data_IF_053943909907
#
_entry.id   IF_053943909907
#
_cell.length_a   1.000
_cell.length_b   1.000
_cell.length_c   1.000
_cell.angle_alpha   90.00
_cell.angle_beta   90.00
_cell.angle_gamma   90.00
#
_symmetry.space_group_name_H-M   'P 1'
#
loop_
_entity.id
_entity.type
_entity.pdbx_description
1 polymer ?
#
# COMPACT_ATOMS: atom_id res chain seq x y z
N UNK A 1 -19.86 -18.84 45.89
CA UNK A 1 -19.09 -20.15 46.54
C UNK A 1 -19.42 -20.72 45.27
N UNK A 2 -18.05 -21.58 44.86
CA UNK A 2 -17.36 -22.94 45.41
C UNK A 2 -17.72 -23.84 43.91
N UNK A 3 -16.59 -24.67 43.81
CA UNK A 3 -14.76 -24.42 43.85
C UNK A 3 -14.72 -25.30 42.72
N UNK A 4 -13.62 -25.00 42.25
CA UNK A 4 -12.59 -25.91 42.11
C UNK A 4 -12.81 -27.34 42.32
N UNK A 5 -11.84 -28.12 41.05
CA UNK A 5 -11.81 -29.67 40.84
C UNK A 5 -10.50 -29.64 39.86
N UNK A 6 -8.76 -30.28 41.29
CA UNK A 6 -8.16 -30.35 40.62
C UNK A 6 -7.62 -31.28 39.98
N UNK A 7 -7.00 -31.79 38.88
CA UNK A 7 -5.68 -32.21 38.35
C UNK A 7 -5.73 -34.11 38.57
N UNK A 8 -5.32 -34.42 37.38
CA UNK A 8 -4.69 -35.68 37.06
C UNK A 8 -3.85 -35.36 36.03
N UNK A 9 -2.30 -35.64 36.31
CA UNK A 9 -1.11 -36.27 35.72
C UNK A 9 -1.55 -37.08 34.71
N UNK A 10 -0.58 -37.34 32.93
CA UNK A 10 0.24 -38.30 32.67
C UNK A 10 1.23 -37.77 31.41
N UNK A 11 2.19 -37.90 31.88
CA UNK A 11 3.21 -37.40 31.10
C UNK A 11 3.45 -38.31 30.33
N UNK A 12 4.26 -38.17 29.15
CA UNK A 12 4.65 -38.64 27.98
C UNK A 12 5.71 -38.11 27.15
N UNK A 13 7.12 -38.36 27.45
CA UNK A 13 8.44 -37.54 27.35
C UNK A 13 8.74 -38.40 25.81
N UNK A 14 8.69 -38.08 24.45
CA UNK A 14 9.73 -38.83 23.90
C UNK A 14 10.73 -37.97 23.33
N UNK A 15 11.87 -38.74 23.61
CA UNK A 15 13.25 -38.00 23.31
C UNK A 15 13.69 -38.58 22.03
N UNK A 16 14.53 -37.67 21.14
CA UNK A 16 14.91 -38.41 19.75
C UNK A 16 16.55 -37.97 19.99
N UNK A 17 16.95 -39.03 20.08
CA UNK A 17 18.35 -39.04 20.13
C UNK A 17 19.53 -38.68 19.00
N UNK A 18 20.31 -37.68 19.15
CA UNK A 18 20.88 -36.79 18.25
C UNK A 18 22.38 -37.69 18.72
N UNK A 19 22.31 -38.54 17.44
CA UNK A 19 23.48 -39.64 16.93
C UNK A 19 24.61 -38.88 15.88
N UNK A 20 25.84 -38.53 16.77
CA UNK A 20 27.40 -37.99 16.27
C UNK A 20 27.81 -39.20 15.82
N UNK A 21 28.11 -39.62 14.71
CA UNK A 21 29.16 -40.69 13.91
C UNK A 21 30.19 -39.36 13.49
N UNK A 22 31.45 -39.85 14.26
CA UNK A 22 32.86 -39.35 13.59
C UNK A 22 33.66 -40.45 12.84
N UNK A 23 33.47 -40.39 11.67
CA UNK A 23 34.95 -41.13 10.84
C UNK A 23 35.81 -42.02 11.28
N UNK A 24 35.23 -42.73 10.10
CA UNK A 24 36.76 -43.61 9.28
C UNK A 24 36.97 -43.59 7.71
N UNK A 25 38.44 -43.00 7.65
CA UNK A 25 38.74 -43.23 6.07
C UNK A 25 39.17 -44.38 5.67
N UNK A 26 38.88 -45.07 4.23
CA UNK A 26 39.20 -46.11 4.03
C UNK A 26 39.63 -45.48 2.00
N UNK A 27 40.37 -45.79 1.58
CA UNK A 27 40.75 -45.91 0.78
C UNK A 27 40.53 -46.88 -0.40
N UNK A 28 39.29 -46.69 -1.65
CA UNK A 28 39.47 -47.91 -2.59
C UNK A 28 40.17 -47.04 -3.61
N UNK A 29 41.42 -47.82 -4.12
CA UNK A 29 42.08 -46.97 -5.36
C UNK A 29 40.97 -48.03 -6.22
N UNK A 30 40.52 -46.89 -8.03
CA UNK A 30 39.58 -47.42 -8.72
C UNK A 30 40.30 -46.33 -9.71
N UNK A 31 41.27 -46.83 -10.85
CA UNK A 31 41.43 -46.72 -12.41
C UNK A 31 41.02 -45.42 -13.28
N UNK A 32 41.71 -44.91 -13.63
CA UNK A 32 41.73 -43.94 -14.34
C UNK A 32 40.95 -44.27 -16.03
N UNK A 33 39.93 -44.37 -16.26
CA UNK A 33 39.07 -44.20 -17.41
C UNK A 33 38.82 -42.63 -17.61
N UNK A 34 39.38 -42.24 -18.81
CA UNK A 34 39.14 -41.02 -18.50
C UNK A 34 37.93 -40.62 -19.92
N UNK A 35 36.86 -39.68 -19.08
CA UNK A 35 35.64 -39.66 -19.59
C UNK A 35 35.91 -37.85 -20.04
N UNK A 36 34.98 -37.05 -21.10
CA UNK A 36 35.22 -35.87 -21.82
C UNK A 36 35.06 -34.95 -20.56
N UNK A 37 35.67 -34.27 -20.68
CA UNK A 37 35.58 -32.56 -19.80
C UNK A 37 34.08 -31.97 -20.47
N UNK A 38 33.08 -32.15 -19.74
CA UNK A 38 31.78 -31.17 -19.95
C UNK A 38 32.16 -29.71 -19.44
N UNK A 39 32.15 -28.87 -20.32
CA UNK A 39 32.23 -27.55 -19.82
C UNK A 39 31.19 -26.91 -19.51
N UNK A 40 30.86 -27.10 -18.24
CA UNK A 40 29.79 -26.39 -17.55
C UNK A 40 29.63 -25.16 -17.86
N UNK A 41 28.87 -24.43 -18.74
CA UNK A 41 28.69 -22.98 -19.49
C UNK A 41 27.88 -22.11 -18.14
N UNK A 42 28.75 -21.76 -17.38
CA UNK A 42 27.91 -20.80 -16.27
C UNK A 42 27.59 -19.62 -17.19
N UNK A 43 26.04 -20.04 -17.09
CA UNK A 43 24.76 -18.94 -18.15
C UNK A 43 24.97 -17.88 -16.63
N UNK A 44 25.41 -16.48 -16.82
CA UNK A 44 25.31 -15.30 -16.08
C UNK A 44 23.74 -15.42 -15.83
N UNK A 45 23.47 -15.49 -14.73
CA UNK A 45 21.68 -15.19 -14.34
C UNK A 45 22.18 -13.72 -14.13
N UNK A 46 21.72 -12.89 -15.38
CA UNK A 46 21.14 -11.43 -15.13
C UNK A 46 20.08 -11.01 -14.16
N UNK A 47 20.54 -10.52 -12.92
CA UNK A 47 19.89 -9.96 -12.19
C UNK A 47 19.43 -9.04 -12.64
N UNK A 48 18.05 -9.06 -13.14
CA UNK A 48 17.40 -7.85 -13.57
C UNK A 48 18.14 -6.86 -13.00
N UNK A 49 18.31 -5.69 -13.52
CA UNK A 49 18.40 -4.63 -12.81
C UNK A 49 16.77 -4.03 -12.00
N UNK A 50 16.42 -3.08 -11.27
CA UNK A 50 15.02 -2.89 -10.90
C UNK A 50 15.17 -1.74 -11.89
N UNK A 51 13.68 -1.93 -12.68
CA UNK A 51 13.18 -0.97 -13.59
C UNK A 51 13.51 0.55 -12.61
N UNK A 52 13.68 1.53 -13.36
CA UNK A 52 14.26 2.84 -12.62
C UNK A 52 12.62 3.45 -12.31
N UNK A 53 12.32 3.33 -11.18
CA UNK A 53 11.02 3.65 -10.63
C UNK A 53 10.63 5.06 -11.11
N UNK A 54 9.41 5.44 -12.07
CA UNK A 54 9.68 6.55 -12.55
C UNK A 54 8.93 7.54 -11.48
N UNK A 55 10.08 8.46 -11.30
CA UNK A 55 9.92 9.69 -10.54
C UNK A 55 8.27 9.92 -10.65
N UNK A 56 7.64 10.15 -11.52
CA UNK A 56 6.94 11.20 -12.45
C UNK A 56 5.19 10.93 -11.86
N UNK A 57 5.25 10.54 -10.55
CA UNK A 57 3.87 10.09 -9.71
C UNK A 57 3.37 11.79 -10.00
N UNK A 58 1.80 11.25 -9.62
CA UNK A 58 0.80 12.41 -9.52
C UNK A 58 0.00 12.18 -8.60
N UNK A 59 -0.53 13.60 -8.12
CA UNK A 59 -1.01 14.10 -6.83
C UNK A 59 -2.60 13.61 -7.41
N UNK A 60 -3.52 12.66 -6.46
CA UNK A 60 -4.88 12.89 -6.76
C UNK A 60 -5.65 14.29 -6.14
N UNK A 61 -5.55 15.42 -6.58
CA UNK A 61 -6.33 16.51 -5.90
C UNK A 61 -7.38 16.40 -5.96
N UNK A 62 -8.55 17.40 -5.26
CA UNK A 62 -9.74 18.11 -5.78
C UNK A 62 -9.55 19.09 -6.27
N UNK A 63 -10.77 19.27 -7.39
CA UNK A 63 -11.09 19.99 -8.22
C UNK A 63 -11.36 21.47 -7.74
N UNK A 64 -11.81 21.49 -6.68
CA UNK A 64 -12.53 23.11 -6.15
C UNK A 64 -11.44 23.04 -5.22
N UNK A 65 -10.94 24.41 -4.43
CA UNK A 65 -10.19 24.69 -3.64
C UNK A 65 -10.33 24.53 -2.17
N UNK A 66 -12.00 24.45 -1.93
CA UNK A 66 -12.59 24.69 -0.54
C UNK A 66 -12.10 25.61 -0.17
N UNK A 67 -11.43 25.19 1.05
CA UNK A 67 -11.04 26.69 1.84
C UNK A 67 -9.76 26.54 2.03
N UNK A 68 -8.89 26.20 0.82
CA UNK A 68 -7.53 26.24 0.99
C UNK A 68 -6.81 25.90 -0.49
N UNK A 69 -6.00 26.89 -0.50
CA UNK A 69 -5.93 28.11 -2.19
C UNK A 69 -4.80 26.80 -2.94
N UNK A 70 -3.92 26.45 -2.20
CA UNK A 70 -2.92 25.35 -2.85
C UNK A 70 -3.88 24.09 -3.16
N UNK A 71 -5.36 24.11 -2.81
CA UNK A 71 -6.18 23.04 -2.77
C UNK A 71 -5.74 21.63 -1.95
N UNK A 72 -6.30 20.41 -1.66
CA UNK A 72 -6.45 19.25 -1.03
C UNK A 72 -6.03 18.18 -1.66
N UNK A 73 -5.00 17.48 -1.67
CA UNK A 73 -4.52 15.82 -2.15
C UNK A 73 -4.51 14.92 -1.43
N UNK A 74 -4.76 13.68 -1.51
CA UNK A 74 -5.49 12.63 -0.58
C UNK A 74 -3.96 12.35 -0.43
N UNK A 75 -3.39 11.68 0.96
CA UNK A 75 -2.36 12.33 1.76
C UNK A 75 -2.26 11.00 2.67
N UNK A 76 -1.05 10.54 2.96
CA UNK A 76 -0.91 9.79 3.88
C UNK A 76 -0.50 10.45 5.63
N UNK A 77 -0.85 10.22 6.39
CA UNK A 77 -0.85 10.85 7.56
C UNK A 77 0.67 10.44 8.24
N UNK A 78 0.78 11.72 8.76
CA UNK A 78 2.38 11.81 9.20
C UNK A 78 3.59 12.30 8.14
N UNK A 79 4.77 12.72 8.87
CA UNK A 79 5.97 13.32 8.69
C UNK A 79 7.32 11.89 8.59
N UNK A 80 8.23 12.14 7.29
CA UNK A 80 9.42 10.81 7.62
C UNK A 80 8.64 10.03 8.31
N UNK A 81 10.29 10.17 9.89
CA UNK A 81 10.11 9.01 10.62
C UNK A 81 8.48 8.56 11.56
N UNK A 82 7.63 10.15 11.53
CA UNK A 82 6.24 9.36 11.86
C UNK A 82 4.94 9.68 10.85
N UNK A 83 5.49 8.83 9.54
CA UNK A 83 4.25 8.63 8.70
C UNK A 83 3.86 7.37 9.48
N UNK A 84 1.73 7.47 9.03
CA UNK A 84 1.78 6.35 10.00
C UNK A 84 0.42 5.57 8.82
N UNK A 85 1.28 4.85 7.95
CA UNK A 85 0.66 3.88 6.86
C UNK A 85 -0.69 3.13 7.23
N UNK A 86 -1.01 2.77 9.36
CA UNK A 86 -1.55 2.08 9.53
C UNK A 86 -3.11 2.84 9.88
N UNK A 87 -3.32 4.38 8.99
CA UNK A 87 -3.92 5.20 9.74
C UNK A 87 -5.09 5.39 8.41
N UNK A 88 -6.50 5.74 8.39
CA UNK A 88 -6.76 6.12 7.49
C UNK A 88 -6.43 7.44 6.53
N UNK A 89 -6.19 7.33 5.20
CA UNK A 89 -6.05 8.28 4.03
C UNK A 89 -7.03 9.59 4.92
N UNK A 90 -5.99 10.69 4.33
CA UNK A 90 -6.57 12.52 4.33
C UNK A 90 -6.77 12.99 3.12
N UNK A 91 -7.32 14.27 3.27
CA UNK A 91 -6.86 15.10 2.48
C UNK A 91 -5.89 16.01 2.73
N UNK A 92 -4.70 16.44 2.71
CA UNK A 92 -3.78 17.22 3.10
C UNK A 92 -3.74 18.51 1.88
N UNK A 93 -3.44 19.38 2.37
CA UNK A 93 -3.14 21.03 1.49
C UNK A 93 -1.61 20.36 0.36
N UNK A 94 -2.03 20.30 -0.82
CA UNK A 94 -0.86 20.03 -1.68
C UNK A 94 0.10 20.33 -1.60
N UNK A 95 1.27 19.72 -1.19
CA UNK A 95 2.90 19.70 -1.04
C UNK A 95 3.52 19.60 -2.45
N UNK A 96 3.32 20.99 -3.21
CA UNK A 96 4.18 21.15 -4.23
C UNK A 96 5.99 21.31 -3.90
N UNK A 97 6.73 20.79 -4.65
CA UNK A 97 8.46 20.54 -4.72
C UNK A 97 8.50 19.62 -4.13
N UNK A 98 8.90 19.31 -2.69
CA UNK A 98 9.83 18.88 -1.66
C UNK A 98 8.75 18.25 -0.75
N UNK A 99 9.12 17.15 -0.41
CA UNK A 99 8.25 16.22 0.82
C UNK A 99 7.29 15.60 0.68
N UNK A 100 6.52 15.23 -0.41
CA UNK A 100 5.42 14.92 -1.10
C UNK A 100 5.14 13.50 -1.51
N UNK A 101 6.09 12.16 -1.32
CA UNK A 101 6.21 11.32 -1.44
C UNK A 101 4.77 10.50 -0.62
N UNK A 102 4.33 10.93 0.23
CA UNK A 102 2.84 10.60 1.27
C UNK A 102 1.82 11.27 0.16
N UNK A 103 1.80 11.70 -0.85
CA UNK A 103 0.71 12.28 -1.69
C UNK A 103 1.32 12.00 -3.39
N UNK A 104 2.26 10.74 -3.49
CA UNK A 104 2.00 10.64 -4.87
C UNK A 104 1.83 9.12 -5.33
N UNK A 105 1.10 9.46 -6.33
CA UNK A 105 0.63 7.94 -6.81
C UNK A 105 1.16 7.68 -8.15
N UNK A 106 1.25 6.43 -8.45
CA UNK A 106 1.99 5.88 -10.14
C UNK A 106 0.75 6.40 -10.96
N UNK A 107 0.86 7.15 -11.83
CA UNK A 107 -0.02 7.26 -13.01
C UNK A 107 -0.81 6.37 -13.88
N UNK A 108 0.69 5.49 -14.28
CA UNK A 108 0.17 4.12 -14.93
C UNK A 108 -0.60 3.26 -14.49
N UNK A 109 -0.32 3.11 -12.67
CA UNK A 109 -1.50 2.29 -12.43
C UNK A 109 -2.44 2.82 -12.20
N UNK A 110 -2.94 4.48 -12.17
CA UNK A 110 -4.12 5.15 -12.04
C UNK A 110 -4.93 4.54 -13.27
N UNK A 111 -4.30 4.84 -14.56
CA UNK A 111 -5.13 4.78 -16.00
C UNK A 111 -5.80 3.63 -15.93
N UNK A 112 -5.17 2.33 -14.81
CA UNK A 112 -5.49 1.03 -15.13
C UNK A 112 -6.73 0.24 -13.63
N UNK A 113 -6.73 1.93 -12.89
CA UNK A 113 -7.73 1.38 -12.12
C UNK A 113 -7.25 1.16 -10.69
N UNK A 114 -6.11 1.21 -10.41
CA UNK A 114 -5.23 1.02 -9.03
C UNK A 114 -4.52 2.27 -8.70
N UNK A 115 -4.55 2.70 -7.39
CA UNK A 115 -4.00 3.79 -6.76
C UNK A 115 -2.81 3.12 -6.00
N UNK A 116 -1.62 3.31 -6.84
CA UNK A 116 -0.76 2.93 -6.23
C UNK A 116 0.41 3.79 -5.43
N UNK A 117 0.92 4.00 -4.39
CA UNK A 117 2.07 4.11 -3.85
C UNK A 117 2.99 3.96 -4.24
N UNK A 118 4.34 4.52 -5.16
CA UNK A 118 5.32 3.76 -5.42
C UNK A 118 6.00 3.60 -4.27
N UNK A 119 6.43 4.86 -3.25
CA UNK A 119 7.84 5.03 -2.79
C UNK A 119 7.11 3.89 -1.26
N UNK A 120 5.55 3.49 -1.18
CA UNK A 120 5.66 2.61 -0.11
C UNK A 120 5.27 0.97 -0.37
N UNK A 121 5.22 0.75 -1.96
CA UNK A 121 4.67 -0.27 -2.39
C UNK A 121 2.86 -0.95 -1.67
N UNK A 122 2.43 0.22 -1.47
CA UNK A 122 0.73 0.02 -0.87
C UNK A 122 -0.08 0.27 -1.83
N UNK A 123 -1.35 0.39 -1.72
CA UNK A 123 -2.54 0.52 -2.65
C UNK A 123 -3.51 1.01 -1.84
N UNK A 124 -4.10 2.05 -2.66
CA UNK A 124 -5.32 2.77 -1.42
C UNK A 124 -6.09 1.14 -2.01
N UNK A 125 -7.13 1.30 -0.43
CA UNK A 125 -8.17 0.69 -0.20
C UNK A 125 -9.37 0.93 0.28
N UNK A 126 -10.55 0.78 -0.05
CA UNK A 126 -11.52 0.93 0.67
C UNK A 126 -11.67 0.12 2.08
N UNK A 127 -12.39 0.40 3.30
CA UNK A 127 -12.18 -0.66 4.15
C UNK A 127 -13.37 -2.08 3.64
N UNK A 128 -14.41 -1.18 3.24
CA UNK A 128 -15.27 -2.01 2.43
C UNK A 128 -16.51 -1.12 1.64
N UNK A 129 -17.12 -1.66 0.55
CA UNK A 129 -17.88 -0.95 -0.50
C UNK A 129 -19.05 -0.54 0.20
N UNK A 130 -19.00 0.27 0.97
CA UNK A 130 -20.06 1.23 2.16
C UNK A 130 -20.36 2.67 1.98
N UNK A 131 -21.10 3.46 2.03
CA UNK A 131 -20.82 4.78 2.49
C UNK A 131 -20.76 5.08 3.77
N UNK A 132 -19.75 5.70 4.11
CA UNK A 132 -18.84 6.09 5.27
C UNK A 132 -17.80 5.57 5.64
N UNK A 133 -17.57 4.43 4.67
CA UNK A 133 -16.18 3.63 4.90
C UNK A 133 -14.62 4.24 4.62
N UNK A 134 -13.57 3.98 5.59
CA UNK A 134 -12.39 4.64 5.37
C UNK A 134 -11.75 3.71 4.76
N UNK A 135 -10.77 5.06 3.95
CA UNK A 135 -9.97 4.54 3.17
C UNK A 135 -8.30 4.15 3.79
N UNK A 136 -7.32 3.25 3.52
CA UNK A 136 -6.52 2.67 4.24
C UNK A 136 -5.32 2.05 2.90
N UNK A 137 -4.35 1.82 3.40
CA UNK A 137 -3.47 1.17 2.75
C UNK A 137 -3.20 -0.25 2.99
N UNK A 138 -3.50 -1.28 1.52
CA UNK A 138 -2.73 -2.62 1.78
C UNK A 138 -1.81 -3.01 0.26
N UNK A 139 -1.10 -4.18 0.75
CA UNK A 139 -0.92 -4.67 -0.46
C UNK A 139 -1.35 -4.49 -1.28
N UNK A 140 -0.64 -4.14 -2.42
CA UNK A 140 -1.53 -4.30 -3.85
C UNK A 140 -2.23 -5.36 -4.44
N UNK A 141 -3.38 -5.46 -4.70
CA UNK A 141 -4.08 -6.88 -5.43
C UNK A 141 -4.98 -6.11 -6.57
N UNK A 142 -6.17 -6.80 -6.77
CA UNK A 142 -7.12 -7.11 -7.62
C UNK A 142 -8.46 -6.90 -6.82
N UNK A 143 -8.46 -6.39 -5.53
CA UNK A 143 -10.06 -6.75 -5.01
C UNK A 143 -10.78 -5.55 -5.25
N UNK A 144 -12.23 -6.08 -5.43
CA UNK A 144 -13.11 -4.60 -6.09
C UNK A 144 -13.04 -3.70 -5.06
N UNK A 145 -12.43 -3.66 -3.64
CA UNK A 145 -12.04 -2.53 -2.80
C UNK A 145 -11.41 -1.31 -3.18
N UNK A 146 -10.04 -2.32 -3.98
CA UNK A 146 -8.72 -1.68 -4.16
C UNK A 146 -8.83 -1.13 -5.88
N UNK A 147 -10.06 -1.47 -6.78
CA UNK A 147 -10.31 -1.27 -7.79
C UNK A 147 -11.17 0.29 -8.26
N UNK A 148 -10.59 1.18 -8.60
CA UNK A 148 -10.82 2.48 -8.58
C UNK A 148 -11.14 3.06 -10.12
N UNK A 149 -12.17 4.15 -10.20
CA UNK A 149 -12.30 4.99 -11.54
C UNK A 149 -12.49 6.07 -11.36
N UNK A 150 -11.87 7.29 -12.40
CA UNK A 150 -12.39 8.54 -12.72
C UNK A 150 -13.39 7.88 -13.38
N UNK A 151 -14.57 8.94 -13.44
CA UNK A 151 -15.59 9.17 -13.77
C UNK A 151 -15.52 10.67 -14.89
N UNK A 152 -16.45 10.74 -16.06
CA UNK A 152 -16.54 11.45 -16.76
C UNK A 152 -16.40 13.14 -16.07
N UNK A 153 -17.93 12.65 -14.93
CA UNK A 153 -17.85 14.03 -13.92
C UNK A 153 -16.67 14.50 -13.12
N UNK A 154 -15.57 14.15 -13.06
CA UNK A 154 -14.41 13.76 -12.26
C UNK A 154 -14.92 13.49 -10.87
N UNK A 155 -16.14 12.85 -10.42
CA UNK A 155 -16.27 11.66 -9.25
C UNK A 155 -14.90 10.32 -9.38
N UNK A 156 -14.31 10.29 -8.36
CA UNK A 156 -13.22 8.99 -8.00
C UNK A 156 -13.98 7.96 -7.16
N UNK A 157 -14.19 6.71 -7.61
CA UNK A 157 -15.24 5.98 -6.95
C UNK A 157 -14.87 4.60 -7.44
N UNK A 158 -15.46 3.74 -6.40
CA UNK A 158 -15.41 2.37 -6.55
C UNK A 158 -15.94 1.95 -8.36
N UNK A 159 -15.05 1.16 -8.57
CA UNK A 159 -15.28 0.56 -10.25
C UNK A 159 -16.65 0.06 -10.35
N UNK A 160 -16.73 -1.46 -8.81
CA UNK A 160 -17.63 -2.09 -9.20
C UNK A 160 -18.68 -1.40 -8.24
N UNK A 161 -19.12 -0.33 -7.89
CA UNK A 161 -19.57 0.38 -7.17
C UNK A 161 -19.71 2.02 -7.25
N UNK A 162 -20.12 2.50 -8.74
CA UNK A 162 -19.86 3.60 -9.43
C UNK A 162 -20.55 4.37 -8.41
N UNK A 163 -21.51 4.46 -7.77
CA UNK A 163 -21.99 5.26 -6.46
C UNK A 163 -21.35 6.02 -5.54
N UNK A 164 -20.45 5.22 -5.28
CA UNK A 164 -19.93 5.51 -4.27
C UNK A 164 -18.45 5.74 -4.49
N UNK A 165 -18.38 7.42 -3.96
CA UNK A 165 -17.49 8.15 -4.17
C UNK A 165 -16.48 8.90 -3.27
N UNK A 166 -14.97 8.83 -3.76
CA UNK A 166 -13.88 9.51 -2.36
C UNK A 166 -14.68 10.64 -2.60
N UNK A 167 -14.69 11.09 -0.62
CA UNK A 167 -15.25 12.12 -0.56
C UNK A 167 -14.56 12.72 0.69
N UNK A 168 -14.19 14.64 0.02
CA UNK A 168 -13.92 15.09 1.77
C UNK A 168 -14.79 15.55 2.59
N UNK A 169 -14.62 14.81 3.82
CA UNK A 169 -15.13 15.80 5.19
C UNK A 169 -15.81 17.06 4.93
N UNK A 170 -17.24 17.33 5.64
CA UNK A 170 -17.23 18.79 5.87
C UNK A 170 -16.95 19.38 6.69
N UNK A 171 -16.99 20.88 6.69
CA UNK A 171 -16.32 21.46 7.73
C UNK A 171 -15.22 22.56 6.94
N UNK A 172 -14.43 23.33 7.66
CA UNK A 172 -12.64 23.96 7.59
C UNK A 172 -12.19 22.56 7.97
N UNK A 173 -10.39 23.13 7.22
CA UNK A 173 -9.51 22.74 7.07
C UNK A 173 -8.89 22.73 8.99
N UNK A 174 -8.28 21.68 9.26
CA UNK A 174 -7.53 21.46 10.59
C UNK A 174 -6.25 21.73 10.56
N UNK A 175 -5.37 22.50 11.46
CA UNK A 175 -4.54 22.80 11.01
C UNK A 175 -3.39 21.61 11.34
N UNK A 176 -2.56 21.38 10.37
CA UNK A 176 -1.50 20.53 10.38
C UNK A 176 0.01 20.45 10.23
N UNK A 177 0.28 22.13 11.28
CA UNK A 177 1.21 22.36 10.68
C UNK A 177 2.59 22.52 9.60
N UNK A 178 3.93 22.87 9.75
CA UNK A 178 4.16 23.11 8.82
C UNK A 178 4.21 24.53 7.52
N UNK A 179 4.38 24.77 7.14
CA UNK A 179 4.29 26.11 6.27
C UNK A 179 2.22 26.57 6.04
N UNK A 180 1.49 26.38 6.91
CA UNK A 180 0.06 26.31 7.70
C UNK A 180 -0.79 25.18 6.80
N UNK A 181 -0.45 24.10 6.73
CA UNK A 181 -0.95 23.18 6.05
C UNK A 181 -2.06 22.66 7.05
N UNK A 182 -3.09 22.88 6.10
CA UNK A 182 -4.55 22.01 6.59
C UNK A 182 -4.93 20.41 6.40
N UNK A 183 -5.60 20.00 7.26
CA UNK A 183 -6.04 18.42 6.76
C UNK A 183 -7.53 18.73 6.59
N UNK A 184 -8.40 17.45 6.06
CA UNK A 184 -9.43 17.17 6.16
C UNK A 184 -9.67 15.63 6.38
N UNK A 185 -10.84 15.10 6.60
CA UNK A 185 -10.88 14.27 6.36
C UNK A 185 -11.16 12.98 5.35
N UNK A 186 -11.40 11.81 4.80
CA UNK A 186 -11.56 11.39 3.23
C UNK A 186 -12.19 10.16 3.91
N UNK A 187 -13.12 10.12 3.08
CA UNK A 187 -13.49 8.27 3.63
C UNK A 187 -14.50 8.24 1.72
N UNK A 188 -15.40 7.12 1.71
CA UNK A 188 -16.14 7.04 0.95
C UNK A 188 -17.31 7.44 1.10
N UNK A 189 -18.06 7.48 -0.14
CA UNK A 189 -19.83 8.30 0.27
C UNK A 189 -20.49 8.02 -0.63
N UNK A 190 -21.53 8.30 -0.92
CA UNK A 190 -22.71 8.52 -1.47
C UNK A 190 -22.42 9.38 -2.92
N UNK A 191 -22.04 9.20 -4.24
CA UNK A 191 -21.69 10.27 -5.04
C UNK A 191 -23.28 11.19 -5.11
N UNK A 192 -23.04 12.64 -5.07
CA UNK A 192 -24.25 13.76 -4.82
C UNK A 192 -23.66 14.66 -5.49
N UNK A 193 -24.85 15.63 -5.88
CA UNK A 193 -24.32 16.97 -6.35
C UNK A 193 -24.14 18.21 -5.21
N UNK A 194 -25.06 17.52 -4.22
CA UNK A 194 -24.99 18.39 -2.81
C UNK A 194 -23.34 18.18 -2.48
N UNK A 195 -22.37 17.44 -2.80
CA UNK A 195 -21.40 17.10 -2.02
C UNK A 195 -20.04 17.20 -3.31
N UNK A 196 -20.60 17.24 -4.78
CA UNK A 196 -19.83 17.80 -5.62
C UNK A 196 -18.63 18.46 -5.66
N UNK A 197 -18.30 19.27 -4.72
CA UNK A 197 -16.85 20.08 -4.83
C UNK A 197 -15.77 19.22 -3.75
N UNK A 198 -16.48 18.12 -3.17
CA UNK A 198 -15.59 17.63 -2.31
C UNK A 198 -15.34 15.82 -2.63
N UNK A 199 -16.20 15.68 -4.15
CA UNK A 199 -15.97 14.85 -4.72
C UNK A 199 -15.49 14.73 -5.88
N UNK A 200 -15.39 15.81 -6.52
CA UNK A 200 -14.54 16.13 -7.99
C UNK A 200 -13.31 15.92 -7.86
N UNK A 201 -12.32 14.86 -8.45
CA UNK A 201 -10.92 14.78 -8.46
C UNK A 201 -10.24 15.33 -9.73
N UNK A 202 -8.86 15.42 -9.51
CA UNK A 202 -8.41 15.15 -11.57
C UNK A 202 -6.69 14.75 -10.73
N UNK A 203 -6.07 14.54 -11.72
CA UNK A 203 -4.15 14.75 -11.48
C UNK A 203 -3.66 15.61 -11.46
N UNK A 204 -2.82 16.20 -10.51
CA UNK A 204 -1.77 17.11 -10.65
C UNK A 204 -0.73 16.65 -10.84
N UNK A 205 0.17 17.77 -11.10
CA UNK A 205 1.79 17.64 -11.02
C UNK A 205 2.14 17.75 -9.65
N UNK A 206 2.99 16.99 -8.91
CA UNK A 206 3.49 17.43 -7.28
C UNK A 206 4.56 18.24 -7.48
#
# INVERSE_FOLDING_TARGET
MNAQIKKFVAILSAIVVMSLFVAACSTPSVDQTASPVVTQQIVPMEVAEPEPVDDQGVFLRIIGPLDEERGYCLDIPGHLSGMRLETPMQALTCKHGIWNLDGRFDSAALVNGQVRMPEYELCLQAESASAGASLGLADCGDAETQTWMLQDSSEFALAASRQLCVTIEEGPGIDAGGPQYVRRGVRLETCSPQASDRQRWTTAVP
#
